data_IF_688084835573
#
_entry.id   IF_688084835573
#
_cell.length_a   1.000
_cell.length_b   1.000
_cell.length_c   1.000
_cell.angle_alpha   90.00
_cell.angle_beta   90.00
_cell.angle_gamma   90.00
#
_symmetry.space_group_name_H-M   'P 1'
#
loop_
_entity.id
_entity.type
_entity.pdbx_description
1 polymer ?
#
# COMPACT_ATOMS: atom_id res chain seq x y z
N UNK A 1 31.34 12.26 -5.16
CA UNK A 1 30.62 12.29 -4.21
C UNK A 1 29.32 13.22 -3.98
N UNK A 2 28.46 12.72 -4.85
CA UNK A 2 27.14 13.43 -5.13
C UNK A 2 25.92 13.08 -4.79
N UNK A 3 25.57 11.47 -3.98
CA UNK A 3 25.09 10.80 -3.91
C UNK A 3 24.37 10.88 -2.71
N UNK A 4 24.60 11.22 -1.84
CA UNK A 4 24.23 11.17 -0.02
C UNK A 4 23.10 12.19 0.32
N UNK A 5 22.67 12.92 -1.03
CA UNK A 5 21.55 14.05 -0.45
C UNK A 5 20.08 13.62 -0.68
N UNK A 6 19.54 12.18 -1.40
CA UNK A 6 18.49 11.83 -1.47
C UNK A 6 17.78 10.89 -0.70
N UNK A 7 18.26 10.65 0.32
CA UNK A 7 18.24 10.03 1.90
C UNK A 7 17.09 10.58 2.75
N UNK A 8 17.35 11.86 2.66
CA UNK A 8 16.54 12.86 3.95
C UNK A 8 15.13 13.07 3.58
N UNK A 9 14.83 13.65 2.67
CA UNK A 9 13.59 14.08 2.41
C UNK A 9 12.27 13.21 2.25
N UNK A 10 12.70 11.96 2.69
CA UNK A 10 11.58 10.67 2.05
C UNK A 10 10.86 10.81 3.71
N UNK A 11 11.69 11.04 4.58
CA UNK A 11 11.64 10.87 6.09
C UNK A 11 10.81 12.04 6.50
N UNK A 12 10.81 13.22 5.99
CA UNK A 12 10.32 14.51 6.47
C UNK A 12 9.02 15.05 6.40
N UNK A 13 8.46 14.04 4.80
CA UNK A 13 6.83 13.56 4.06
C UNK A 13 5.77 13.13 5.08
N UNK A 14 6.15 12.54 6.24
CA UNK A 14 5.54 11.75 6.76
C UNK A 14 5.09 12.41 8.15
N UNK A 15 6.04 13.56 8.57
CA UNK A 15 5.62 14.48 9.80
C UNK A 15 4.53 15.86 9.79
N UNK A 16 3.84 15.77 8.43
CA UNK A 16 3.22 17.32 8.31
C UNK A 16 1.65 16.92 8.30
N UNK A 17 1.32 15.96 8.52
CA UNK A 17 -0.01 15.91 9.36
C UNK A 17 0.20 16.24 10.97
N UNK A 18 0.74 17.33 10.88
CA UNK A 18 0.09 17.93 12.61
C UNK A 18 -0.91 19.32 12.16
N UNK A 19 -1.58 18.49 13.39
CA UNK A 19 -3.14 19.35 13.85
C UNK A 19 -4.17 19.79 12.85
N UNK A 20 -4.56 18.89 12.38
CA UNK A 20 -6.11 20.26 12.29
C UNK A 20 -6.35 21.26 13.52
N UNK A 21 -6.41 22.24 13.53
CA UNK A 21 -6.60 23.10 14.06
C UNK A 21 -7.97 22.82 14.39
N UNK A 22 -8.28 22.70 15.98
CA UNK A 22 -9.72 22.91 16.00
C UNK A 22 -10.17 23.97 16.35
N UNK A 23 -11.00 24.76 15.31
CA UNK A 23 -11.48 26.13 15.40
C UNK A 23 -12.57 26.25 16.66
N UNK A 24 -11.82 26.44 18.17
CA UNK A 24 -13.06 26.40 19.50
C UNK A 24 -14.00 27.60 18.95
N UNK A 25 -15.12 26.84 18.39
CA UNK A 25 -16.62 27.83 18.55
C UNK A 25 -16.97 27.88 19.90
N UNK A 26 -17.61 29.20 20.19
CA UNK A 26 -18.28 28.99 21.42
C UNK A 26 -19.45 28.58 21.56
N UNK A 27 -19.65 27.04 22.75
CA UNK A 27 -20.36 26.36 22.87
C UNK A 27 -22.04 26.61 23.15
N UNK A 28 -22.46 26.27 22.20
CA UNK A 28 -23.84 26.57 22.52
C UNK A 28 -24.02 25.70 23.36
N UNK A 29 -24.86 25.65 24.57
CA UNK A 29 -25.59 24.26 25.30
C UNK A 29 -25.48 22.88 25.16
N UNK A 30 -24.68 22.05 26.30
CA UNK A 30 -24.22 20.95 26.01
C UNK A 30 -25.57 19.55 25.50
N UNK A 31 -25.22 19.08 24.20
CA UNK A 31 -26.11 18.17 23.89
C UNK A 31 -26.33 17.26 24.60
N UNK A 32 -26.89 16.14 24.35
CA UNK A 32 -26.73 14.86 25.56
C UNK A 32 -25.80 14.05 24.69
N UNK A 33 -24.72 13.38 25.24
CA UNK A 33 -23.58 13.23 24.15
C UNK A 33 -24.24 12.00 24.26
N UNK A 34 -24.34 11.44 23.32
CA UNK A 34 -24.56 10.21 22.98
C UNK A 34 -23.23 9.08 22.24
N UNK A 35 -22.98 8.40 23.72
CA UNK A 35 -21.96 7.41 23.15
C UNK A 35 -22.08 6.37 21.76
N UNK A 36 -21.17 7.28 20.77
CA UNK A 36 -21.41 6.60 19.78
C UNK A 36 -20.51 5.24 20.06
N UNK A 37 -20.84 3.93 19.80
CA UNK A 37 -20.05 2.49 20.31
C UNK A 37 -19.07 2.62 19.66
N UNK A 38 -17.85 2.60 20.22
CA UNK A 38 -16.85 3.08 19.78
C UNK A 38 -16.22 1.37 18.30
N UNK A 39 -16.33 1.71 17.25
CA UNK A 39 -16.13 0.60 16.26
C UNK A 39 -15.05 0.10 16.68
N UNK A 40 -14.72 -1.50 16.86
CA UNK A 40 -13.30 -2.35 17.45
C UNK A 40 -12.35 -2.06 16.43
N UNK A 41 -11.19 -1.65 17.28
CA UNK A 41 -9.72 -0.91 16.43
C UNK A 41 -9.58 -2.95 15.80
N UNK A 42 -9.76 -2.99 14.52
CA UNK A 42 -9.08 -4.29 14.12
C UNK A 42 -7.79 -4.34 13.13
N UNK A 43 -7.21 -5.18 13.63
CA UNK A 43 -5.95 -5.11 12.85
C UNK A 43 -5.80 -4.85 11.20
N UNK A 44 -5.47 -3.91 11.07
CA UNK A 44 -4.98 -3.91 9.48
C UNK A 44 -4.20 -4.25 8.70
N UNK A 45 -3.11 -5.12 9.43
CA UNK A 45 -2.22 -6.00 9.13
C UNK A 45 -1.93 -6.28 7.72
N UNK A 46 -2.57 -7.07 6.97
CA UNK A 46 -2.53 -7.23 5.83
C UNK A 46 -2.29 -6.20 4.65
N UNK A 47 -3.17 -4.82 4.70
CA UNK A 47 -3.61 -4.19 4.43
C UNK A 47 -2.01 -3.21 4.67
N UNK A 48 -1.91 -3.45 5.56
CA UNK A 48 0.03 -2.50 5.57
C UNK A 48 0.98 -3.22 4.52
N UNK A 49 0.61 -4.51 4.96
CA UNK A 49 1.53 -5.68 4.53
C UNK A 49 1.81 -5.86 2.62
N UNK A 50 0.64 -5.81 2.34
CA UNK A 50 0.53 -5.53 0.73
C UNK A 50 0.66 -4.08 0.45
N UNK A 51 0.61 -2.66 1.15
CA UNK A 51 1.59 -1.77 0.73
C UNK A 51 2.53 -1.46 0.92
N UNK A 52 3.50 -1.97 1.96
CA UNK A 52 5.22 -2.52 2.31
C UNK A 52 5.49 -3.38 1.23
N UNK A 53 4.79 -4.27 0.63
CA UNK A 53 5.18 -5.06 -0.30
C UNK A 53 5.22 -4.47 -1.64
N UNK A 54 4.27 -3.92 -2.15
CA UNK A 54 4.08 -3.44 -3.17
C UNK A 54 4.47 -1.92 -3.55
N UNK A 55 5.45 -1.20 -1.98
CA UNK A 55 6.62 0.08 -2.93
C UNK A 55 7.37 -0.38 -2.46
N UNK A 56 7.91 -1.99 -1.81
CA UNK A 56 9.21 -2.55 -2.02
C UNK A 56 9.26 -3.08 -3.40
N UNK A 57 8.53 -3.82 -4.09
CA UNK A 57 8.25 -4.35 -5.09
C UNK A 57 8.66 -2.97 -6.53
N UNK A 58 8.19 -2.16 -6.09
CA UNK A 58 8.33 -0.83 -7.28
C UNK A 58 9.75 -0.68 -7.17
N UNK A 59 10.42 -0.77 -5.65
CA UNK A 59 11.53 -0.22 -5.55
C UNK A 59 12.76 -1.00 -5.87
N UNK A 60 12.51 -2.07 -6.05
CA UNK A 60 13.17 -3.02 -6.64
C UNK A 60 12.88 -2.99 -8.23
N UNK A 61 12.30 -2.72 -9.17
CA UNK A 61 12.03 -2.28 -10.14
C UNK A 61 13.34 -1.44 -10.88
N UNK A 62 13.69 -0.17 -9.96
CA UNK A 62 14.43 0.67 -10.53
C UNK A 62 15.88 0.31 -10.50
N UNK A 63 16.14 -0.95 -9.20
CA UNK A 63 17.81 -1.54 -9.25
C UNK A 63 17.87 -2.40 -10.58
N UNK A 64 16.90 -3.04 -10.44
CA UNK A 64 16.90 -3.69 -12.39
C UNK A 64 16.90 -3.06 -13.39
N UNK A 65 16.37 -1.76 -13.59
CA UNK A 65 16.49 -0.92 -14.88
C UNK A 65 17.98 -0.34 -14.44
N UNK A 66 18.09 -0.43 -13.45
CA UNK A 66 19.77 0.52 -13.44
C UNK A 66 20.82 -1.12 -13.78
N UNK A 67 20.40 -1.84 -13.54
CA UNK A 67 21.51 -3.03 -13.94
C UNK A 67 21.27 -3.49 -15.83
N UNK A 68 20.44 -3.06 -16.36
CA UNK A 68 19.82 -3.38 -17.76
C UNK A 68 20.43 -2.01 -18.17
N UNK A 69 20.48 -1.20 -17.56
CA UNK A 69 20.94 -0.07 -18.48
C UNK A 69 22.69 -0.38 -18.21
N UNK A 70 22.90 -0.46 -17.46
CA UNK A 70 24.95 -0.99 -17.25
C UNK A 70 25.48 -1.53 -18.17
N UNK A 71 24.59 -3.38 -18.20
CA UNK A 71 24.54 -4.44 -19.32
C UNK A 71 24.49 -3.49 -20.94
N UNK A 72 23.35 -2.50 -21.00
CA UNK A 72 23.31 -2.06 -22.05
C UNK A 72 24.38 -1.06 -22.69
N UNK A 73 25.19 -0.03 -21.71
CA UNK A 73 26.46 0.47 -21.86
C UNK A 73 27.98 -0.07 -22.23
N UNK A 74 27.42 -1.70 -21.73
CA UNK A 74 28.68 -2.71 -21.69
C UNK A 74 28.55 -3.23 -23.15
N UNK A 75 27.17 -3.38 -23.59
CA UNK A 75 27.08 -3.80 -24.86
C UNK A 75 27.71 -2.67 -25.80
N UNK A 76 27.39 -1.88 -26.05
CA UNK A 76 27.59 -0.63 -26.48
C UNK A 76 29.18 -0.64 -27.41
N UNK A 77 29.98 -1.03 -25.95
CA UNK A 77 31.47 -0.84 -26.40
C UNK A 77 32.10 -2.12 -26.44
N UNK A 78 31.30 -3.39 -26.37
CA UNK A 78 32.01 -4.65 -26.72
C UNK A 78 32.15 -5.30 -28.25
N UNK A 79 32.95 -5.92 -28.59
CA UNK A 79 33.38 -6.47 -29.71
C UNK A 79 33.32 -7.61 -30.18
N UNK A 80 33.63 -7.79 -29.08
CA UNK A 80 33.14 -9.79 -29.36
C UNK A 80 31.60 -10.19 -29.05
N UNK A 81 31.69 -10.92 -30.68
CA UNK A 81 29.85 -11.11 -30.86
C UNK A 81 29.31 -12.42 -29.62
N UNK A 82 30.22 -13.25 -28.83
CA UNK A 82 29.80 -14.41 -28.32
C UNK A 82 28.98 -13.31 -26.86
N UNK A 83 30.13 -12.34 -26.46
CA UNK A 83 29.75 -11.35 -25.40
C UNK A 83 28.60 -10.65 -25.51
N UNK A 84 28.77 -10.41 -26.63
CA UNK A 84 27.18 -9.22 -26.94
C UNK A 84 25.87 -10.04 -26.63
N UNK A 85 26.17 -10.90 -26.92
CA UNK A 85 24.87 -12.28 -27.07
C UNK A 85 24.40 -12.14 -25.57
N UNK A 86 25.55 -12.76 -24.67
CA UNK A 86 25.17 -12.59 -23.35
C UNK A 86 24.62 -11.27 -22.37
N UNK A 87 25.12 -10.55 -22.72
CA UNK A 87 24.73 -9.38 -22.52
C UNK A 87 23.14 -8.90 -23.11
N UNK A 88 23.12 -8.91 -24.33
CA UNK A 88 21.80 -8.57 -24.83
C UNK A 88 20.56 -9.60 -23.55
N UNK A 89 20.63 -10.64 -23.82
CA UNK A 89 19.78 -11.56 -22.96
C UNK A 89 19.91 -11.11 -21.46
N UNK A 90 20.83 -10.98 -20.67
CA UNK A 90 21.17 -10.04 -19.57
C UNK A 90 20.11 -8.97 -19.42
N UNK A 91 20.20 -8.41 -20.30
CA UNK A 91 19.50 -6.81 -20.34
C UNK A 91 17.95 -7.33 -20.33
N UNK A 92 17.42 -8.22 -21.51
CA UNK A 92 16.03 -8.60 -21.56
C UNK A 92 15.43 -9.35 -19.84
N UNK A 93 16.55 -10.03 -19.59
CA UNK A 93 16.06 -10.40 -18.31
C UNK A 93 16.13 -9.70 -17.43
N UNK A 94 16.86 -8.79 -17.34
CA UNK A 94 16.56 -7.73 -15.95
C UNK A 94 15.47 -6.32 -16.37
N UNK A 95 15.34 -6.51 -17.58
CA UNK A 95 13.99 -5.69 -18.11
C UNK A 95 12.52 -6.03 -17.88
N UNK A 96 12.88 -7.91 -18.13
CA UNK A 96 11.22 -8.49 -17.45
C UNK A 96 11.45 -8.41 -15.77
N UNK A 97 12.39 -8.40 -15.40
CA UNK A 97 12.08 -8.20 -14.07
C UNK A 97 11.58 -7.15 -13.47
N UNK A 98 12.10 -5.87 -14.01
CA UNK A 98 11.52 -4.34 -13.71
C UNK A 98 10.56 -4.41 -14.41
N UNK A 99 9.62 -4.77 -15.17
CA UNK A 99 8.40 -4.67 -15.37
C UNK A 99 7.54 -5.62 -14.87
N UNK A 100 7.85 -6.50 -14.39
CA UNK A 100 6.98 -7.55 -13.38
C UNK A 100 6.68 -7.25 -12.15
N UNK A 101 8.19 -6.63 -11.68
CA UNK A 101 7.94 -6.16 -10.12
C UNK A 101 7.34 -4.61 -10.33
N UNK A 102 7.54 -3.57 -11.23
CA UNK A 102 6.13 -2.61 -11.38
C UNK A 102 4.98 -3.09 -11.32
N UNK A 103 4.92 -3.73 -12.59
CA UNK A 103 3.27 -4.43 -12.37
C UNK A 103 2.61 -4.95 -10.89
N UNK A 104 3.25 -5.57 -10.24
CA UNK A 104 3.09 -6.26 -9.51
C UNK A 104 2.87 -5.72 -7.99
N UNK A 105 3.68 -4.23 -7.65
CA UNK A 105 4.03 -3.53 -6.72
C UNK A 105 2.88 -2.54 -6.92
N UNK A 106 2.07 -2.22 -8.25
CA UNK A 106 0.81 -1.45 -8.20
C UNK A 106 0.00 -2.14 -7.59
N UNK A 107 0.14 -3.50 -8.17
CA UNK A 107 -1.15 -4.48 -7.94
C UNK A 107 -1.63 -4.43 -6.41
N UNK A 108 -0.40 -4.22 -5.79
CA UNK A 108 -0.43 -4.58 -4.35
C UNK A 108 -0.60 -3.73 -3.70
N UNK A 109 0.02 -2.29 -4.33
CA UNK A 109 -0.65 -1.28 -3.50
C UNK A 109 -1.86 -0.86 -3.40
N UNK A 110 -2.96 -1.17 -4.72
CA UNK A 110 -3.91 -1.16 -4.86
C UNK A 110 -5.31 -1.58 -4.31
N UNK A 111 -4.82 -3.16 -3.97
CA UNK A 111 -5.03 -4.42 -2.96
C UNK A 111 -4.80 -3.52 -1.42
N UNK A 112 -3.80 -3.63 -1.09
CA UNK A 112 -3.86 -2.74 0.28
C UNK A 112 -4.75 -1.50 0.59
N UNK A 113 -4.53 -0.82 -0.38
CA UNK A 113 -5.49 0.89 -0.67
C UNK A 113 -7.27 0.15 -0.63
N UNK A 114 -8.03 -1.17 -1.15
CA UNK A 114 -8.81 -1.84 -1.53
C UNK A 114 -9.02 -2.53 -0.01
N UNK A 115 -7.94 -3.08 0.69
CA UNK A 115 -8.19 -3.60 1.84
C UNK A 115 -8.58 -2.94 2.96
N UNK A 116 -7.80 -1.60 2.72
CA UNK A 116 -8.37 -0.67 3.68
C UNK A 116 -9.80 0.25 3.61
N UNK A 117 -10.03 0.26 2.57
CA UNK A 117 -10.59 1.79 2.50
C UNK A 117 -12.05 0.89 2.03
N UNK A 118 -11.97 -0.17 0.70
CA UNK A 118 -12.65 -0.61 0.43
C UNK A 118 -13.77 -1.74 0.91
N UNK A 119 -12.73 -2.67 1.14
CA UNK A 119 -12.98 -3.67 2.13
C UNK A 119 -13.61 -3.87 3.47
N UNK A 120 -14.33 -3.41 3.89
CA UNK A 120 -15.57 -3.84 5.43
C UNK A 120 -16.03 -4.94 5.31
N UNK A 121 -14.81 -6.03 5.79
CA UNK A 121 -15.57 -6.97 6.36
C UNK A 121 -16.87 -6.93 7.26
N UNK A 122 -18.21 -7.17 6.94
CA UNK A 122 -19.03 -7.03 8.02
C UNK A 122 -18.71 -7.54 8.95
N UNK A 123 -18.59 -7.01 9.76
CA UNK A 123 -18.05 -7.86 11.20
C UNK A 123 -19.11 -6.69 12.14
N UNK A 124 -19.69 -6.36 11.91
CA UNK A 124 -20.74 -5.78 12.91
C UNK A 124 -22.24 -6.43 12.31
N UNK A 125 -22.03 -7.27 11.03
CA UNK A 125 -23.62 -8.04 11.17
C UNK A 125 -23.64 -8.83 12.14
N UNK A 126 -24.13 -8.48 13.51
CA UNK A 126 -25.05 -9.54 14.58
C UNK A 126 -26.00 -10.07 14.41
N UNK A 127 -26.12 -10.98 13.88
CA UNK A 127 -27.33 -11.84 13.24
C UNK A 127 -27.96 -11.69 14.74
N UNK A 128 -28.98 -11.13 15.15
CA UNK A 128 -29.39 -11.03 16.16
C UNK A 128 -30.40 -12.35 16.52
N UNK A 129 -30.47 -12.74 17.36
CA UNK A 129 -31.62 -14.52 17.27
C UNK A 129 -32.41 -14.36 18.19
N UNK A 130 -33.51 -13.64 18.53
CA UNK A 130 -34.30 -13.77 19.47
C UNK A 130 -35.31 -14.87 18.97
N UNK A 131 -35.16 -16.06 20.35
CA UNK A 131 -36.62 -16.96 20.00
C UNK A 131 -36.99 -16.53 21.31
N UNK A 132 -38.61 -16.35 20.85
CA UNK A 132 -39.75 -16.14 21.97
C UNK A 132 -40.55 -17.07 22.22
N UNK A 133 -40.92 -17.70 23.33
CA UNK A 133 -42.45 -19.03 23.02
C UNK A 133 -43.68 -18.56 22.32
N UNK A 134 -43.67 -17.60 21.53
CA UNK A 134 -44.78 -17.19 20.49
C UNK A 134 -44.56 -16.70 18.89
N UNK A 135 -42.65 -16.34 18.88
CA UNK A 135 -42.39 -15.52 17.74
C UNK A 135 -40.96 -15.91 18.03
N UNK A 136 -40.63 -16.32 16.64
CA UNK A 136 -39.33 -16.24 16.25
C UNK A 136 -38.58 -14.93 15.04
N UNK A 137 -38.06 -14.09 15.32
CA UNK A 137 -37.79 -13.10 15.17
C UNK A 137 -36.26 -13.22 14.61
N UNK A 138 -35.95 -12.89 13.33
CA UNK A 138 -34.39 -12.51 12.79
C UNK A 138 -34.18 -11.05 12.16
N UNK A 139 -33.86 -10.30 13.03
CA UNK A 139 -33.28 -9.20 12.58
C UNK A 139 -31.55 -8.79 12.19
N UNK A 140 -31.90 -8.13 11.02
CA UNK A 140 -30.45 -8.07 10.47
C UNK A 140 -30.16 -6.41 10.98
N UNK A 141 -28.84 -6.36 11.80
CA UNK A 141 -28.89 -5.21 11.97
C UNK A 141 -27.82 -4.92 11.11
N UNK A 142 -27.27 -3.32 10.30
CA UNK A 142 -26.77 -2.97 9.52
C UNK A 142 -25.88 -1.90 10.26
#
# INVERSE_FOLDING_TARGET
MRWLRAGITLLALVSIFDRAAGADAPAAVPFPVVALDSAPARPNGWAYASLLGGAALIGSSFYFTGRANSHYDDYLRETDPARIESLYDTTLRNDAYARSSLIAGEALIATGLYLRFIHRPHSGARLQWSIAPTRCAIAFRF
#
